data_IF_009018662823
#
_entry.id   IF_009018662823
#
_cell.length_a   1.000
_cell.length_b   1.000
_cell.length_c   1.000
_cell.angle_alpha   90.00
_cell.angle_beta   90.00
_cell.angle_gamma   90.00
#
_symmetry.space_group_name_H-M   'P 1'
#
loop_
_entity.id
_entity.type
_entity.pdbx_description
1 polymer ?
#
# COMPACT_ATOMS: atom_id res chain seq x y z
N UNK A 1 -4.94 0.98 -15.15
CA UNK A 1 -3.83 1.36 -15.40
C UNK A 1 -2.77 0.33 -14.60
N UNK A 2 -1.36 -0.23 -14.52
CA UNK A 2 -0.84 -1.10 -13.35
C UNK A 2 0.20 0.38 -12.80
N UNK A 3 0.41 0.30 -11.17
CA UNK A 3 1.15 1.09 -11.25
C UNK A 3 2.14 -0.08 -10.17
N UNK A 4 3.13 0.45 -10.35
CA UNK A 4 4.50 -0.66 -9.22
C UNK A 4 4.62 0.59 -8.02
N UNK A 5 4.95 -0.22 -7.14
CA UNK A 5 5.45 0.31 -5.95
C UNK A 5 6.73 -0.51 -5.35
N UNK A 6 7.88 -0.04 -5.48
CA UNK A 6 8.83 -0.43 -5.14
C UNK A 6 8.57 -0.73 -3.43
N UNK A 7 9.15 -1.72 -2.63
CA UNK A 7 8.85 -1.51 -1.30
C UNK A 7 10.28 -2.33 -0.41
N UNK A 8 10.99 -1.57 0.29
CA UNK A 8 12.39 -1.78 1.28
C UNK A 8 12.46 -1.77 2.52
N UNK A 9 12.42 -2.58 3.51
CA UNK A 9 13.01 -2.11 4.61
C UNK A 9 14.48 -1.21 4.78
N UNK A 10 14.08 -0.34 5.77
CA UNK A 10 15.32 1.29 6.08
C UNK A 10 14.92 1.22 7.60
N UNK A 11 15.78 1.28 8.49
CA UNK A 11 15.68 1.30 10.04
C UNK A 11 14.65 0.87 10.27
N UNK A 12 14.35 -0.22 10.16
CA UNK A 12 12.87 -1.05 10.70
C UNK A 12 11.78 -0.46 10.56
N UNK A 13 11.58 0.31 9.61
CA UNK A 13 10.70 0.24 8.61
C UNK A 13 10.21 0.48 7.19
N UNK A 14 9.39 0.87 6.39
CA UNK A 14 8.80 0.21 5.04
C UNK A 14 8.99 1.43 4.42
N UNK A 15 9.86 1.66 3.53
CA UNK A 15 10.26 2.56 2.58
C UNK A 15 9.33 2.21 1.04
N UNK A 16 8.77 2.89 0.46
CA UNK A 16 7.93 2.95 -0.98
C UNK A 16 8.05 3.98 -1.58
N UNK A 17 8.86 3.28 -2.71
CA UNK A 17 9.01 4.32 -3.80
C UNK A 17 8.47 3.48 -5.08
N UNK A 18 7.76 4.85 -5.64
CA UNK A 18 6.11 4.75 -6.84
C UNK A 18 6.46 5.82 -7.80
N UNK A 19 6.22 5.93 -9.11
CA UNK A 19 6.22 7.11 -9.37
C UNK A 19 4.89 7.90 -9.29
N UNK A 20 4.65 8.97 -8.71
CA UNK A 20 4.01 9.53 -8.51
C UNK A 20 2.70 9.63 -9.66
N UNK A 21 1.27 9.32 -9.58
CA UNK A 21 0.67 9.85 -10.39
C UNK A 21 -0.45 11.35 -9.88
N UNK A 22 -0.96 11.85 -10.73
CA UNK A 22 -1.96 13.24 -9.94
C UNK A 22 -3.30 12.67 -9.44
N UNK A 23 -3.59 11.37 -10.09
CA UNK A 23 -4.88 10.94 -9.93
C UNK A 23 -5.14 9.40 -9.69
N UNK A 24 -5.92 8.97 -8.76
CA UNK A 24 -6.29 7.41 -8.21
C UNK A 24 -7.75 7.46 -8.73
N UNK A 25 -7.85 6.62 -10.00
CA UNK A 25 -9.07 5.74 -10.81
C UNK A 25 -9.27 4.69 -10.64
N UNK A 26 -10.83 4.97 -10.54
CA UNK A 26 -11.58 2.79 -10.36
C UNK A 26 -11.04 2.40 -11.02
N UNK A 27 -10.49 0.88 -10.69
CA UNK A 27 -9.53 -0.15 -11.27
C UNK A 27 -7.91 -0.13 -11.76
N UNK A 28 -7.61 1.18 -11.04
CA UNK A 28 -6.33 0.89 -10.68
C UNK A 28 -5.56 -0.06 -9.82
N UNK A 29 -4.43 -0.96 -10.53
CA UNK A 29 -3.62 -1.95 -10.08
C UNK A 29 -2.63 -1.49 -9.45
N UNK A 30 -2.17 -2.02 -8.07
CA UNK A 30 -1.15 -1.39 -7.27
C UNK A 30 -0.33 -2.75 -7.17
N UNK A 31 0.88 -2.72 -7.76
CA UNK A 31 1.83 -3.96 -7.42
C UNK A 31 3.04 -3.78 -7.01
N UNK A 32 3.10 -4.51 -5.54
CA UNK A 32 4.05 -4.12 -4.26
C UNK A 32 5.41 -5.05 -4.90
N UNK A 33 6.63 -4.46 -5.29
CA UNK A 33 7.12 -5.20 -5.54
C UNK A 33 8.65 -5.17 -4.00
N UNK A 34 8.81 -6.35 -3.17
CA UNK A 34 9.59 -6.13 -2.51
C UNK A 34 11.35 -6.32 -2.91
N UNK A 35 12.52 -6.53 -2.59
CA UNK A 35 13.70 -7.24 -2.70
C UNK A 35 13.69 -8.48 -2.27
N UNK A 36 14.46 -8.99 -2.43
CA UNK A 36 15.01 -10.50 -1.73
C UNK A 36 15.43 -10.48 -0.97
N UNK A 37 15.97 -9.77 -0.29
CA UNK A 37 16.44 -9.74 1.09
C UNK A 37 15.61 -9.14 1.78
N UNK A 38 14.70 -8.33 1.62
CA UNK A 38 13.53 -8.16 2.53
C UNK A 38 12.28 -9.83 2.88
N UNK A 39 12.08 -10.07 1.46
CA UNK A 39 11.15 -11.85 1.54
C UNK A 39 12.09 -12.59 2.45
N UNK A 40 13.20 -12.58 2.76
CA UNK A 40 14.04 -13.47 3.28
C UNK A 40 14.09 -13.21 4.93
N UNK A 41 14.16 -11.37 4.93
CA UNK A 41 13.99 -11.04 6.54
C UNK A 41 12.61 -11.15 6.87
N UNK A 42 11.14 -10.92 6.53
CA UNK A 42 10.13 -11.34 6.95
C UNK A 42 9.97 -12.85 7.57
N UNK A 43 10.10 -14.28 7.27
CA UNK A 43 9.99 -15.46 7.13
C UNK A 43 9.12 -15.44 6.35
N UNK A 44 8.47 -16.84 6.21
CA UNK A 44 7.02 -17.44 5.96
C UNK A 44 5.99 -17.39 6.24
N UNK A 45 5.52 -17.00 7.38
CA UNK A 45 4.15 -16.32 8.00
C UNK A 45 4.26 -14.56 8.11
N UNK A 46 5.16 -13.94 7.15
CA UNK A 46 4.99 -13.29 7.64
C UNK A 46 3.44 -12.51 6.22
N UNK A 47 3.35 -11.17 6.71
CA UNK A 47 2.19 -10.29 6.24
C UNK A 47 2.47 -8.93 6.09
N UNK A 48 1.58 -8.68 4.61
CA UNK A 48 2.17 -7.13 4.86
C UNK A 48 0.44 -6.28 4.43
N UNK A 49 0.61 -5.72 5.17
CA UNK A 49 -0.85 -4.97 6.03
C UNK A 49 -0.70 -3.27 4.66
N UNK A 50 -1.74 -3.46 3.96
CA UNK A 50 -1.71 -2.08 3.00
C UNK A 50 -3.30 -1.44 3.18
N UNK A 51 -2.69 0.14 3.66
CA UNK A 51 -3.48 0.44 4.18
C UNK A 51 -3.91 2.12 3.31
N UNK A 52 -5.32 2.45 2.70
CA UNK A 52 -5.84 3.02 2.20
C UNK A 52 -6.65 4.57 2.85
N UNK A 53 -5.91 5.84 3.16
CA UNK A 53 -6.17 6.88 3.76
C UNK A 53 -6.85 8.02 3.33
N UNK A 54 -8.38 8.37 3.52
CA UNK A 54 -8.85 9.25 2.68
C UNK A 54 -8.38 10.27 3.61
N UNK A 55 -8.48 11.30 3.18
CA UNK A 55 -8.07 12.62 3.95
C UNK A 55 -9.31 13.03 4.23
N UNK A 56 -9.01 13.22 5.98
CA UNK A 56 -10.56 13.48 6.88
C UNK A 56 -11.70 12.65 6.51
N UNK A 57 -11.11 11.40 6.12
CA UNK A 57 -12.01 10.04 5.90
C UNK A 57 -11.82 8.69 6.47
N UNK A 58 -12.41 8.07 5.67
CA UNK A 58 -12.21 6.27 6.28
C UNK A 58 -11.22 6.11 5.52
N UNK A 59 -10.38 4.71 7.02
CA UNK A 59 -9.23 4.28 6.41
C UNK A 59 -9.83 2.83 6.47
N UNK A 60 -9.25 2.19 5.10
CA UNK A 60 -9.58 0.99 4.75
C UNK A 60 -7.73 0.05 4.89
N UNK A 61 -8.09 -0.84 5.44
CA UNK A 61 -7.06 -1.87 5.73
C UNK A 61 -7.20 -3.40 4.64
N UNK A 62 -5.86 -3.34 4.16
CA UNK A 62 -6.44 -5.29 3.31
C UNK A 62 -4.76 -5.54 4.00
N UNK A 63 -4.64 -7.05 3.84
CA UNK A 63 -3.36 -8.10 4.22
C UNK A 63 -3.39 -9.26 2.84
N UNK A 64 -1.76 -8.87 2.80
CA UNK A 64 -1.67 -10.01 1.77
C UNK A 64 -0.25 -10.56 2.22
N UNK A 65 -0.32 -12.36 1.84
CA UNK A 65 1.22 -12.87 1.89
C UNK A 65 2.04 -12.09 0.47
N UNK A 66 3.21 -11.76 1.40
CA UNK A 66 4.50 -10.71 0.30
C UNK A 66 4.78 -11.92 -0.04
N UNK A 67 4.89 -13.05 0.00
CA UNK A 67 5.63 -14.26 -0.85
C UNK A 67 4.80 -14.78 -2.03
N UNK A 68 3.61 -14.62 -1.66
CA UNK A 68 2.37 -15.36 -2.85
C UNK A 68 1.65 -14.23 -3.56
N UNK A 69 1.28 -13.61 -2.92
CA UNK A 69 0.04 -12.30 -3.81
C UNK A 69 0.28 -10.80 -3.45
N UNK A 70 0.85 -9.86 -4.31
CA UNK A 70 1.00 -8.58 -4.02
C UNK A 70 0.94 -7.57 -4.92
N UNK A 71 -0.57 -7.55 -5.87
CA UNK A 71 -1.41 -7.32 -6.19
C UNK A 71 -2.19 -6.67 -5.52
N UNK A 72 -2.54 -5.23 -5.61
CA UNK A 72 -3.89 -5.04 -4.93
C UNK A 72 -4.63 -4.02 -6.17
N UNK A 73 -5.71 -3.96 -6.41
CA UNK A 73 -6.81 -3.47 -7.16
C UNK A 73 -7.06 -2.47 -5.74
N UNK A 74 -7.71 -0.71 -6.60
CA UNK A 74 -7.38 0.53 -5.82
C UNK A 74 -8.77 0.38 -5.02
N UNK A 75 -9.31 -0.07 -3.86
CA UNK A 75 -11.10 -0.39 -3.59
C UNK A 75 -12.47 0.39 -3.88
N UNK A 76 -12.85 -0.29 -4.50
CA UNK A 76 -13.79 0.52 -5.14
C UNK A 76 -14.70 1.65 -3.88
N UNK A 77 -14.72 1.76 -2.70
CA UNK A 77 -15.19 2.43 -1.82
C UNK A 77 -14.35 3.96 -1.49
N UNK A 78 -13.01 4.02 -2.32
CA UNK A 78 -12.71 5.04 -2.60
C UNK A 78 -13.26 5.97 -3.36
N UNK A 79 -14.23 5.36 -4.60
CA UNK A 79 -15.23 5.74 -5.85
C UNK A 79 -16.32 6.23 -5.45
N UNK A 80 -16.60 7.04 -4.01
CA UNK A 80 -18.21 7.19 -4.35
C UNK A 80 -18.03 8.92 -4.27
N UNK A 81 -18.90 9.58 -4.52
CA UNK A 81 -19.02 10.54 -5.37
C UNK A 81 -18.43 11.53 -4.30
N UNK A 82 -18.89 11.86 -2.71
CA UNK A 82 -18.40 12.32 -1.93
C UNK A 82 -16.68 12.22 -1.32
N UNK A 83 -16.04 11.62 -2.50
CA UNK A 83 -14.97 11.52 -2.56
C UNK A 83 -14.27 12.40 -3.43
N UNK A 84 -14.97 12.82 -4.05
CA UNK A 84 -14.17 13.68 -5.77
C UNK A 84 -13.07 14.58 -5.21
N UNK A 85 -11.90 14.45 -5.94
CA UNK A 85 -11.30 15.36 -5.47
C UNK A 85 -10.13 14.95 -4.14
N UNK A 86 -10.69 14.48 -3.21
CA UNK A 86 -9.95 14.17 -2.27
C UNK A 86 -8.45 13.70 -2.28
N UNK A 87 -7.67 13.59 -1.28
CA UNK A 87 -6.21 12.90 -1.33
C UNK A 87 -6.57 11.92 -0.54
N UNK A 88 -5.82 10.42 -1.37
CA UNK A 88 -5.60 9.37 -0.57
C UNK A 88 -3.83 9.15 -0.69
N UNK A 89 -3.95 8.53 0.98
CA UNK A 89 -2.42 7.92 1.23
C UNK A 89 -2.74 6.26 1.37
N UNK A 90 -1.35 6.20 0.69
CA UNK A 90 -0.69 4.46 1.16
C UNK A 90 0.07 4.22 2.37
N UNK A 91 -0.46 3.33 3.20
CA UNK A 91 0.04 2.86 4.24
C UNK A 91 0.46 1.52 4.16
N UNK A 92 1.95 1.18 4.09
CA UNK A 92 2.39 -0.06 4.30
C UNK A 92 2.91 -0.22 5.40
N UNK A 93 3.04 -1.43 5.75
CA UNK A 93 2.90 -2.53 7.16
C UNK A 93 3.55 -3.60 7.20
N UNK A 94 4.46 -4.27 7.52
CA UNK A 94 5.28 -5.29 7.52
C UNK A 94 4.89 -6.22 8.65
N UNK A 95 4.63 -7.00 8.74
CA UNK A 95 4.00 -8.06 10.10
C UNK A 95 5.21 -9.32 9.95
N UNK A 96 6.22 -9.34 10.46
CA UNK A 96 7.49 -10.53 10.61
C UNK A 96 6.52 -11.66 11.67
N UNK A 97 6.90 -13.06 10.79
CA UNK A 97 6.66 -14.18 11.17
C UNK A 97 6.14 -14.08 12.79
N UNK A 98 7.00 -13.33 13.61
CA UNK A 98 7.16 -13.25 15.12
C UNK A 98 6.36 -12.57 15.86
N UNK A 99 5.19 -11.66 14.82
CA UNK A 99 4.52 -10.87 15.38
C UNK A 99 5.01 -9.65 14.94
N UNK A 100 6.60 -9.33 15.14
CA UNK A 100 6.95 -7.92 15.02
C UNK A 100 6.61 -6.84 14.11
N UNK A 101 6.19 -6.12 14.29
CA UNK A 101 5.84 -4.59 12.89
C UNK A 101 6.74 -3.72 12.59
N UNK A 102 6.66 -3.81 11.33
CA UNK A 102 7.73 -2.63 10.90
C UNK A 102 6.70 -1.66 10.16
N UNK A 103 6.27 -0.40 10.61
CA UNK A 103 5.32 0.69 10.24
C UNK A 103 6.08 1.31 8.93
N UNK A 104 5.26 1.58 8.52
CA UNK A 104 5.76 3.04 7.51
C UNK A 104 5.04 4.16 7.34
N UNK A 105 5.44 5.18 7.25
CA UNK A 105 4.77 6.45 7.08
C UNK A 105 4.08 6.46 5.54
N UNK A 106 2.93 7.25 5.53
CA UNK A 106 1.92 7.54 4.78
C UNK A 106 2.29 7.94 3.75
N UNK A 107 1.99 7.64 2.58
CA UNK A 107 2.45 8.51 1.18
C UNK A 107 1.75 8.51 0.36
N UNK A 108 1.26 10.35 -0.30
CA UNK A 108 0.56 10.53 -1.53
C UNK A 108 0.68 9.61 -2.33
N UNK A 109 -0.77 8.86 -2.72
CA UNK A 109 -0.93 8.29 -3.21
C UNK A 109 -1.58 8.87 -4.84
N UNK A 110 -2.49 10.14 -4.69
CA UNK A 110 -3.06 10.53 -5.50
C UNK A 110 -4.16 11.53 -5.29
N UNK A 111 -5.00 12.44 -6.26
CA UNK A 111 -6.14 12.43 -5.63
C UNK A 111 -7.94 11.66 -6.19
N UNK A 112 -8.35 11.52 -5.63
CA UNK A 112 -9.89 10.65 -6.13
C UNK A 112 -10.33 11.40 -7.70
N UNK A 113 -10.25 10.78 -8.51
CA UNK A 113 -11.02 10.93 -9.71
C UNK A 113 -11.97 10.19 -10.08
N UNK A 114 -13.59 10.51 -10.30
CA UNK A 114 -14.37 9.62 -10.78
C UNK A 114 -14.30 9.46 -12.03
#
# INVERSE_FOLDING_TARGET
MENIIELEVVNKSISAKFRQNNYVSNGDVYKFNFSNAWKKFLGENARLQVTYLIENGRQDAYYFDPLKDYKSKAPEELFREENEGKTVYLGVCGVHEDGTVYPSVYYRLGTIRL
#
